data_IF_766897293321
#
_entry.id   IF_766897293321
#
_cell.length_a   1.000
_cell.length_b   1.000
_cell.length_c   1.000
_cell.angle_alpha   90.00
_cell.angle_beta   90.00
_cell.angle_gamma   90.00
#
_symmetry.space_group_name_H-M   'P 1'
#
loop_
_entity.id
_entity.type
_entity.pdbx_description
1 polymer ?
#
# COMPACT_ATOMS: atom_id res chain seq x y z
N UNK A 1 -5.45 28.59 -0.29
CA UNK A 1 -5.10 27.11 -0.66
C UNK A 1 -5.36 26.67 -1.72
N UNK A 2 -4.40 26.33 -2.10
CA UNK A 2 -4.36 25.90 -3.91
C UNK A 2 -5.19 24.04 -3.59
N UNK A 3 -5.95 23.97 -4.47
CA UNK A 3 -6.54 22.56 -4.77
C UNK A 3 -5.33 21.68 -5.43
N UNK A 4 -4.68 20.80 -4.73
CA UNK A 4 -3.17 20.55 -5.33
C UNK A 4 -3.75 19.67 -6.47
N UNK A 5 -4.42 20.10 -7.46
CA UNK A 5 -4.72 18.67 -8.76
C UNK A 5 -3.94 17.13 -8.91
N UNK A 6 -5.12 16.20 -8.82
CA UNK A 6 -4.30 14.78 -9.31
C UNK A 6 -2.98 14.72 -10.37
N UNK A 7 -2.32 14.06 -10.14
CA UNK A 7 -1.05 14.08 -11.12
C UNK A 7 -0.23 13.17 -10.90
N UNK A 8 0.28 12.91 -11.87
CA UNK A 8 1.76 11.71 -12.01
C UNK A 8 3.04 12.82 -11.81
N UNK A 9 4.14 12.02 -10.98
CA UNK A 9 5.19 12.38 -11.31
C UNK A 9 6.12 11.06 -11.48
N UNK A 10 7.34 11.02 -12.13
CA UNK A 10 8.12 10.43 -12.63
C UNK A 10 9.25 10.26 -11.88
N UNK A 11 9.69 9.09 -10.97
CA UNK A 11 10.66 8.42 -10.36
C UNK A 11 11.47 8.52 -10.89
N UNK A 12 13.04 9.84 -10.38
CA UNK A 12 14.20 9.57 -11.97
C UNK A 12 15.23 8.70 -11.23
N UNK A 13 15.04 8.35 -9.68
CA UNK A 13 15.84 7.39 -8.77
C UNK A 13 15.40 6.52 -8.06
N UNK A 14 15.75 5.79 -7.79
CA UNK A 14 15.30 4.33 -6.96
C UNK A 14 15.25 4.66 -5.64
N UNK A 15 13.92 4.23 -5.07
CA UNK A 15 13.74 4.29 -3.76
C UNK A 15 14.31 3.65 -2.69
N UNK A 16 15.25 2.74 -3.27
CA UNK A 16 15.78 1.34 -2.17
C UNK A 16 17.05 2.55 -2.35
N UNK A 17 17.99 2.65 -3.24
CA UNK A 17 19.13 2.87 -3.15
C UNK A 17 19.41 4.66 -3.85
N UNK A 18 18.49 4.89 -4.23
CA UNK A 18 18.86 6.34 -4.50
C UNK A 18 19.26 6.16 -6.09
N UNK A 19 20.21 5.32 -6.73
CA UNK A 19 20.72 5.15 -7.68
C UNK A 19 19.55 5.78 -9.06
N UNK A 20 20.38 6.72 -9.98
CA UNK A 20 19.60 6.64 -11.39
C UNK A 20 19.33 5.77 -12.39
N UNK A 21 20.09 4.87 -12.43
CA UNK A 21 20.21 3.58 -13.24
C UNK A 21 19.12 2.37 -13.16
N UNK A 22 18.10 3.20 -13.72
CA UNK A 22 17.01 2.25 -13.91
C UNK A 22 16.58 2.02 -15.23
N UNK A 23 16.88 0.58 -15.34
CA UNK A 23 15.74 -0.16 -16.57
C UNK A 23 14.68 -0.37 -17.16
N UNK A 24 13.62 0.07 -18.14
CA UNK A 24 11.84 0.05 -18.11
C UNK A 24 12.07 -1.94 -18.62
N UNK A 25 11.14 -2.18 -17.16
CA UNK A 25 11.22 -3.92 -17.87
C UNK A 25 9.45 -4.31 -17.88
N UNK A 26 8.64 -3.21 -17.64
CA UNK A 26 7.43 -3.19 -18.50
C UNK A 26 7.19 -1.72 -18.37
N UNK A 27 6.11 -1.65 -19.33
CA UNK A 27 5.31 -0.40 -20.08
C UNK A 27 3.61 -0.89 -20.32
N UNK A 28 2.98 -0.21 -20.11
CA UNK A 28 1.82 -0.07 -20.78
C UNK A 28 0.74 1.22 -20.30
N UNK A 29 0.05 1.82 -21.58
CA UNK A 29 -0.89 3.27 -21.68
C UNK A 29 -2.18 2.28 -20.45
N UNK A 30 -1.99 3.67 -19.59
CA UNK A 30 -3.68 3.15 -18.72
C UNK A 30 -4.59 2.91 -19.68
N UNK A 31 -5.06 3.29 -20.76
CA UNK A 31 -5.72 3.33 -22.13
C UNK A 31 -6.01 1.99 -22.76
N UNK A 32 -4.93 0.96 -22.26
CA UNK A 32 -5.19 -0.02 -22.76
C UNK A 32 -6.42 -0.63 -22.03
N UNK A 33 -7.24 -1.42 -22.70
CA UNK A 33 -8.57 -1.85 -22.41
C UNK A 33 -8.77 -3.00 -21.28
N UNK A 34 -7.15 -3.77 -21.10
CA UNK A 34 -6.83 -4.52 -19.98
C UNK A 34 -6.84 -3.90 -18.25
N UNK A 35 -5.78 -2.58 -18.49
CA UNK A 35 -6.04 -1.90 -17.36
C UNK A 35 -7.17 -1.30 -16.98
N UNK A 36 -7.51 -0.85 -18.06
CA UNK A 36 -9.05 -0.09 -17.92
C UNK A 36 -10.56 -1.01 -17.19
N UNK A 37 -10.19 -1.98 -18.07
CA UNK A 37 -11.28 -2.87 -17.23
C UNK A 37 -11.15 -3.50 -15.81
N UNK A 38 -9.87 -3.88 -15.36
CA UNK A 38 -9.46 -3.77 -13.99
C UNK A 38 -9.92 -2.31 -13.78
N UNK A 39 -9.40 -1.25 -13.15
CA UNK A 39 -9.37 -0.44 -13.05
C UNK A 39 -11.24 -0.05 -12.48
N UNK A 40 -11.61 0.14 -13.33
CA UNK A 40 -13.28 -0.37 -13.49
C UNK A 40 -13.85 -0.80 -12.57
N UNK A 41 -13.78 -2.09 -12.54
CA UNK A 41 -13.62 -3.17 -11.56
C UNK A 41 -13.22 -3.23 -10.52
N UNK A 42 -12.14 -3.29 -10.75
CA UNK A 42 -11.33 -3.16 -8.71
C UNK A 42 -12.08 -1.54 -8.07
N UNK A 43 -11.90 -0.66 -8.40
CA UNK A 43 -12.61 0.54 -7.77
C UNK A 43 -13.92 1.33 -8.31
N UNK A 44 -14.64 0.14 -8.59
CA UNK A 44 -16.58 0.39 -8.77
C UNK A 44 -16.78 1.40 -9.63
N UNK A 45 -15.49 1.83 -10.54
CA UNK A 45 -16.34 3.03 -11.34
C UNK A 45 -16.09 4.25 -10.58
N UNK A 46 -15.16 4.40 -9.48
CA UNK A 46 -15.15 5.98 -8.18
C UNK A 46 -14.12 6.50 -9.30
N UNK A 47 -12.95 6.01 -10.51
CA UNK A 47 -12.01 6.59 -10.67
C UNK A 47 -12.49 7.44 -12.06
N UNK A 48 -12.51 8.58 -11.95
CA UNK A 48 -12.44 9.50 -13.41
C UNK A 48 -11.20 8.92 -14.23
N UNK A 49 -11.37 8.20 -15.06
CA UNK A 49 -10.58 7.83 -15.93
C UNK A 49 -9.56 9.23 -16.83
N UNK A 50 -10.36 10.18 -17.11
CA UNK A 50 -9.67 11.18 -17.55
C UNK A 50 -8.55 11.46 -17.06
N UNK A 51 -8.12 11.29 -15.73
CA UNK A 51 -7.03 11.57 -14.95
C UNK A 51 -5.93 10.24 -15.29
N UNK A 52 -6.52 9.37 -15.94
CA UNK A 52 -5.31 7.97 -15.93
C UNK A 52 -5.13 7.88 -17.83
N UNK A 53 -6.30 8.31 -18.45
CA UNK A 53 -6.36 8.13 -20.18
C UNK A 53 -4.94 8.04 -20.94
N UNK A 54 -4.16 9.35 -20.67
CA UNK A 54 -2.84 9.93 -21.07
C UNK A 54 -1.72 9.66 -20.25
N UNK A 55 -1.84 9.05 -19.10
CA UNK A 55 -0.48 8.31 -18.64
C UNK A 55 -0.11 6.35 -19.09
N UNK A 56 0.75 6.69 -18.46
CA UNK A 56 1.82 5.24 -18.22
C UNK A 56 2.26 4.47 -17.32
N UNK A 57 1.38 3.25 -17.24
CA UNK A 57 2.35 2.41 -16.63
C UNK A 57 3.26 2.14 -16.43
N UNK A 58 4.49 1.84 -15.78
CA UNK A 58 5.90 1.51 -15.94
C UNK A 58 6.20 0.84 -14.60
N UNK A 59 6.92 -0.40 -15.00
CA UNK A 59 7.79 -0.42 -13.84
C UNK A 59 8.89 -0.56 -14.66
N UNK A 60 9.85 -0.26 -13.81
CA UNK A 60 11.35 0.38 -13.43
C UNK A 60 12.22 -0.72 -12.49
N UNK A 61 13.36 -1.02 -13.13
CA UNK A 61 14.20 -1.97 -12.31
C UNK A 61 15.13 -1.26 -12.11
N UNK A 62 16.23 -1.41 -10.64
CA UNK A 62 17.29 -0.81 -10.59
C UNK A 62 18.58 -1.25 -10.77
N UNK A 63 19.24 -1.49 -11.48
CA UNK A 63 20.31 -1.88 -11.86
C UNK A 63 21.31 -1.78 -10.94
N UNK A 64 21.23 -1.09 -9.38
CA UNK A 64 22.40 -1.63 -8.79
C UNK A 64 22.05 -2.64 -7.46
N UNK A 65 20.30 -2.17 -7.08
CA UNK A 65 19.85 -2.85 -5.91
C UNK A 65 18.52 -3.90 -6.47
N UNK A 66 18.49 -4.17 -8.24
CA UNK A 66 17.57 -4.76 -8.37
C UNK A 66 16.25 -4.75 -8.00
N UNK A 67 16.10 -3.77 -6.96
CA UNK A 67 14.49 -3.14 -6.68
C UNK A 67 13.52 -2.95 -8.28
N UNK A 68 12.13 -3.74 -8.25
CA UNK A 68 11.16 -3.29 -8.68
C UNK A 68 10.64 -2.41 -8.22
N UNK A 69 10.03 -1.14 -9.03
CA UNK A 69 9.17 0.19 -8.58
C UNK A 69 8.63 0.40 -10.05
N UNK A 70 7.31 1.28 -9.20
CA UNK A 70 6.77 1.92 -10.25
C UNK A 70 7.07 3.41 -10.74
N UNK A 71 7.45 3.26 -11.86
CA UNK A 71 8.19 5.39 -12.01
C UNK A 71 7.15 6.16 -12.37
N UNK A 72 5.90 5.97 -12.63
CA UNK A 72 4.60 6.96 -12.53
C UNK A 72 4.14 6.75 -11.38
N UNK A 73 4.12 7.52 -10.42
CA UNK A 73 3.42 7.51 -9.17
C UNK A 73 2.70 8.97 -9.02
N UNK A 74 1.01 8.46 -8.16
CA UNK A 74 0.40 9.92 -8.35
C UNK A 74 1.20 10.50 -6.99
N UNK A 75 0.78 11.86 -7.37
CA UNK A 75 1.53 13.51 -6.54
C UNK A 75 0.36 12.87 -5.41
N UNK A 76 1.22 14.13 -4.59
CA UNK A 76 -0.07 13.60 -2.88
C UNK A 76 -1.47 13.90 -3.44
N UNK A 77 -1.78 14.81 -3.90
CA UNK A 77 -3.31 14.62 -3.83
C UNK A 77 -4.08 13.72 -4.30
N UNK A 78 -2.99 12.97 -5.56
CA UNK A 78 -3.86 11.92 -6.14
C UNK A 78 -3.71 10.61 -5.25
N UNK A 79 -2.64 10.63 -4.04
CA UNK A 79 -2.66 9.60 -2.85
C UNK A 79 -3.79 9.70 -2.14
N UNK A 80 -3.97 10.87 -1.84
CA UNK A 80 -5.38 11.19 -0.94
C UNK A 80 -6.69 10.95 -1.30
N UNK A 81 -7.04 11.28 -3.33
CA UNK A 81 -8.02 10.74 -3.74
C UNK A 81 -8.04 9.15 -3.68
N UNK A 82 -6.55 8.54 -3.67
CA UNK A 82 -6.62 6.90 -3.78
C UNK A 82 -7.23 6.11 -2.59
N UNK A 83 -6.13 6.83 -1.64
CA UNK A 83 -6.95 6.47 -0.54
C UNK A 83 -8.68 6.53 0.58
N UNK A 84 -8.93 7.77 -0.09
CA UNK A 84 -9.75 8.59 1.01
C UNK A 84 -11.00 8.36 -0.14
N UNK A 85 -11.02 8.45 -1.76
CA UNK A 85 -11.93 8.17 -2.69
C UNK A 85 -12.37 6.70 -3.20
N UNK A 86 -11.13 6.80 -3.69
CA UNK A 86 -11.66 5.56 -4.79
C UNK A 86 -10.99 3.84 -3.98
N UNK A 87 -11.20 4.21 -2.88
CA UNK A 87 -10.73 2.46 -2.65
C UNK A 87 -11.73 2.87 -1.40
N UNK A 88 -12.41 1.77 -1.54
CA UNK A 88 -14.02 1.23 -0.74
C UNK A 88 -13.34 0.75 0.74
N UNK A 89 -13.89 1.68 1.33
CA UNK A 89 -13.84 1.80 3.32
C UNK A 89 -14.74 0.62 3.54
N UNK A 90 -15.69 0.93 3.20
CA UNK A 90 -16.77 -0.52 3.89
C UNK A 90 -16.83 -2.05 3.67
N UNK A 91 -16.31 -1.70 1.75
CA UNK A 91 -15.83 -3.32 1.49
C UNK A 91 -14.74 -3.80 2.37
N UNK A 92 -13.67 -2.89 2.01
CA UNK A 92 -12.33 -3.33 3.13
C UNK A 92 -12.52 -3.52 4.47
N UNK A 93 -13.59 -3.05 5.32
CA UNK A 93 -13.91 -3.29 6.71
C UNK A 93 -14.46 -5.11 6.88
N UNK A 94 -15.58 -4.70 5.58
CA UNK A 94 -16.47 -6.12 5.82
C UNK A 94 -15.46 -7.62 5.39
N UNK A 95 -14.06 -7.48 4.40
CA UNK A 95 -13.29 -8.04 4.40
C UNK A 95 -12.56 -8.70 5.81
N UNK A 96 -12.58 -7.95 6.92
CA UNK A 96 -11.85 -8.43 8.12
C UNK A 96 -13.14 -8.28 8.87
N UNK A 97 -14.20 -7.99 8.74
CA UNK A 97 -14.81 -8.74 10.05
C UNK A 97 -15.58 -10.31 9.58
N UNK A 98 -15.76 -10.32 8.20
CA UNK A 98 -15.69 -11.58 8.02
C UNK A 98 -14.65 -12.37 7.81
N UNK A 99 -13.28 -12.08 8.20
CA UNK A 99 -12.27 -13.12 8.08
C UNK A 99 -11.92 -14.08 8.56
N UNK A 100 -12.18 -15.64 8.23
CA UNK A 100 -11.78 -16.42 8.28
C UNK A 100 -10.80 -16.70 9.76
N UNK A 101 -11.50 -17.65 10.11
CA UNK A 101 -9.96 -17.88 11.42
C UNK A 101 -8.59 -17.98 10.70
N UNK A 102 -8.44 -18.47 9.95
CA UNK A 102 -7.02 -18.69 8.89
C UNK A 102 -6.67 -17.65 8.81
N UNK A 103 -7.14 -16.05 9.27
CA UNK A 103 -6.32 -14.71 9.05
C UNK A 103 -5.42 -14.57 10.44
N UNK A 104 -6.23 -15.07 11.61
CA UNK A 104 -6.15 -14.90 12.83
C UNK A 104 -4.57 -15.65 13.11
N UNK A 105 -4.96 -16.61 12.64
CA UNK A 105 -3.53 -17.57 13.28
C UNK A 105 -2.80 -17.66 12.43
N UNK A 106 -2.75 -17.10 11.25
CA UNK A 106 -1.49 -15.94 10.33
C UNK A 106 -0.93 -14.53 11.62
N UNK A 107 -1.70 -13.90 12.24
CA UNK A 107 -1.40 -13.13 12.99
C UNK A 107 -0.56 -13.00 14.08
N UNK A 108 -0.98 -14.39 14.64
CA UNK A 108 -0.85 -15.13 16.21
C UNK A 108 0.82 -15.58 15.38
N UNK A 109 0.98 -16.32 14.44
CA UNK A 109 2.21 -17.02 14.28
C UNK A 109 3.20 -15.75 13.55
N UNK A 110 2.79 -14.48 13.02
CA UNK A 110 3.37 -13.55 12.83
C UNK A 110 3.70 -12.85 14.58
N UNK A 111 3.35 -12.63 15.38
CA UNK A 111 3.21 -12.26 16.79
C UNK A 111 4.96 -12.81 17.36
N UNK A 112 4.79 -14.13 17.19
CA UNK A 112 5.56 -15.50 18.05
C UNK A 112 6.68 -15.05 17.30
N UNK A 113 6.33 -14.76 16.09
CA UNK A 113 7.99 -14.54 15.20
C UNK A 113 8.72 -13.34 16.10
N UNK A 114 7.76 -12.04 15.92
CA UNK A 114 8.22 -10.84 16.48
C UNK A 114 8.84 -11.33 18.15
N UNK A 115 7.77 -12.31 18.69
CA UNK A 115 8.79 -12.59 19.85
C UNK A 115 10.18 -13.17 20.22
N UNK A 116 10.32 -13.86 19.28
CA UNK A 116 11.14 -14.77 19.21
C UNK A 116 12.46 -14.10 18.74
N UNK A 117 12.32 -12.87 17.85
CA UNK A 117 13.39 -12.37 17.26
C UNK A 117 14.15 -11.12 18.61
N UNK A 118 12.84 -10.77 19.15
CA UNK A 118 13.18 -9.76 20.32
C UNK A 118 13.71 -10.30 21.75
N UNK A 119 13.66 -11.77 21.75
CA UNK A 119 13.76 -12.54 22.93
C UNK A 119 13.38 -11.92 24.67
N UNK A 120 12.46 -11.05 24.00
CA UNK A 120 11.61 -10.15 25.80
C UNK A 120 9.98 -10.40 25.96
N UNK A 121 10.00 -10.66 27.25
CA UNK A 121 8.89 -10.62 27.75
C UNK A 121 7.84 -9.62 26.13
N UNK A 122 6.37 -10.06 26.11
CA UNK A 122 5.30 -8.89 25.13
C UNK A 122 5.26 -7.67 25.23
N UNK A 123 5.60 -7.33 26.98
CA UNK A 123 4.59 -6.24 27.43
C UNK A 123 6.08 -5.48 27.29
N UNK A 124 7.19 -5.98 27.48
CA UNK A 124 8.77 -5.03 27.12
C UNK A 124 8.74 -4.47 25.35
N UNK A 125 8.24 -5.29 24.84
CA UNK A 125 8.27 -4.75 23.01
C UNK A 125 7.19 -3.80 22.39
N UNK A 126 7.89 -2.78 22.34
CA UNK A 126 7.37 -1.41 21.34
C UNK A 126 6.56 -1.71 19.62
N UNK A 127 5.65 -1.83 19.54
CA UNK A 127 5.84 -1.45 17.91
C UNK A 127 5.04 -0.68 17.22
N UNK A 128 5.74 -0.36 15.84
CA UNK A 128 4.87 0.71 15.53
C UNK A 128 4.61 0.10 14.54
N UNK A 129 3.11 0.24 13.83
CA UNK A 129 2.57 -0.64 12.93
C UNK A 129 2.45 0.78 11.98
N UNK A 130 2.39 0.90 10.38
CA UNK A 130 2.62 1.27 9.74
C UNK A 130 1.44 1.08 8.56
N UNK A 131 0.61 2.02 8.52
CA UNK A 131 -0.36 1.33 7.64
C UNK A 131 -1.12 0.20 8.35
N UNK A 132 -1.94 0.10 9.19
CA UNK A 132 -2.57 -0.21 10.29
C UNK A 132 -4.58 -0.78 9.96
N UNK A 133 -4.32 0.32 8.78
CA UNK A 133 -5.61 -0.17 8.42
C UNK A 133 -6.84 -0.27 9.52
N UNK A 134 -7.68 -1.17 9.32
CA UNK A 134 -8.51 -1.63 10.80
C UNK A 134 -7.90 -1.80 12.16
N UNK A 135 -6.82 -1.95 12.20
CA UNK A 135 -6.19 -2.41 13.62
C UNK A 135 -5.93 -4.11 13.90
N UNK A 136 -6.70 -4.88 13.05
CA UNK A 136 -7.31 -5.85 13.56
C UNK A 136 -5.85 -6.81 13.91
N UNK A 137 -4.43 -6.37 13.09
CA UNK A 137 -3.17 -6.89 13.53
C UNK A 137 -3.06 -6.40 15.00
N UNK A 138 -2.77 -4.82 14.80
CA UNK A 138 -2.49 -4.21 16.50
C UNK A 138 -3.42 -4.63 17.26
N UNK A 139 -4.58 -4.75 17.38
CA UNK A 139 -5.67 -5.04 18.35
C UNK A 139 -5.18 -6.89 18.87
N UNK A 140 -4.73 -7.52 18.26
CA UNK A 140 -4.11 -8.68 18.40
C UNK A 140 -2.87 -8.96 18.84
N UNK A 141 -1.90 -7.94 18.52
CA UNK A 141 -0.85 -7.76 19.31
C UNK A 141 -0.79 -7.12 20.52
N UNK A 142 -1.66 -6.26 21.26
CA UNK A 142 -2.00 -5.42 22.12
C UNK A 142 -2.56 -6.64 23.12
N UNK A 143 -3.58 -7.31 22.57
CA UNK A 143 -4.02 -8.87 23.13
C UNK A 143 -3.13 -9.61 23.41
N UNK A 144 -1.73 -9.75 23.05
CA UNK A 144 -0.50 -10.73 22.98
C UNK A 144 0.51 -10.19 23.98
N UNK A 145 -0.58 -8.84 24.81
CA UNK A 145 0.65 -7.77 25.78
C UNK A 145 1.66 -6.87 25.07
N UNK A 146 1.84 -6.86 23.69
CA UNK A 146 2.72 -6.10 23.09
C UNK A 146 2.03 -4.41 23.38
N UNK A 147 2.99 -3.82 23.42
CA UNK A 147 2.93 -2.30 23.56
C UNK A 147 2.32 -1.55 21.97
N UNK A 148 1.30 -1.03 21.05
CA UNK A 148 1.19 -1.16 19.94
C UNK A 148 0.44 -0.05 19.73
N UNK A 149 1.64 1.27 18.62
CA UNK A 149 0.76 2.54 17.91
C UNK A 149 0.91 1.97 16.60
N UNK A 150 -0.46 2.71 16.24
CA UNK A 150 -0.59 2.48 14.70
C UNK A 150 -0.53 4.33 14.40
N UNK A 151 -0.25 4.39 12.85
CA UNK A 151 0.28 4.88 12.38
C UNK A 151 -0.62 5.16 10.81
N UNK A 152 -2.10 5.41 10.41
CA UNK A 152 -2.67 5.09 9.25
C UNK A 152 -2.29 6.58 8.60
N UNK A 153 -2.86 6.78 7.47
CA UNK A 153 -2.86 7.80 6.34
C UNK A 153 -4.48 7.97 6.13
N UNK A 154 -5.14 7.35 6.33
CA UNK A 154 -6.90 7.22 5.69
C UNK A 154 -7.72 7.73 6.96
#
# INVERSE_FOLDING_TARGET
MNEQTVSFYKRKLCPGCASADIESVYHLRYADDRLKQFIESFYQQKVDYRLLENQVYEIGKCIQCSLLFQRYVLNQAGQAALYGEWVDNQKSLEKKRHAKVKLFRQYAGQLETVNRFFSKPPHEIKILELGMGWGYWSRMATAFGYQVHGLELS
#
